data_IF_730008048572
#
_entry.id   IF_730008048572
#
_cell.length_a   1.000
_cell.length_b   1.000
_cell.length_c   1.000
_cell.angle_alpha   90.00
_cell.angle_beta   90.00
_cell.angle_gamma   90.00
#
_symmetry.space_group_name_H-M   'P 1'
#
loop_
_entity.id
_entity.type
_entity.pdbx_description
1 polymer ?
#
# COMPACT_ATOMS: atom_id res chain seq x y z
N UNK A 1 -19.08 13.62 28.63
CA UNK A 1 -19.64 14.00 27.30
C UNK A 1 -18.70 13.39 26.62
N UNK A 2 -19.10 12.93 25.74
CA UNK A 2 -18.10 12.04 24.54
C UNK A 2 -17.01 13.43 23.53
N UNK A 3 -16.52 13.67 23.26
CA UNK A 3 -16.11 14.68 22.57
C UNK A 3 -16.17 14.10 21.13
N UNK A 4 -16.90 15.16 20.53
CA UNK A 4 -17.37 15.38 19.13
C UNK A 4 -16.06 16.37 18.17
N UNK A 5 -15.99 15.15 17.42
CA UNK A 5 -15.08 16.15 15.85
C UNK A 5 -15.60 16.02 14.29
N UNK A 6 -15.22 16.74 13.85
CA UNK A 6 -15.56 16.58 12.39
C UNK A 6 -14.14 16.40 11.09
N UNK A 7 -14.19 16.02 10.17
CA UNK A 7 -13.37 16.15 9.08
C UNK A 7 -13.05 16.39 8.19
N UNK A 8 -12.56 15.87 7.00
CA UNK A 8 -12.61 16.44 5.49
C UNK A 8 -11.86 14.93 4.94
N UNK A 9 -12.63 13.75 3.76
CA UNK A 9 -11.75 12.78 3.04
C UNK A 9 -11.24 13.46 1.70
N UNK A 10 -10.08 13.95 2.08
CA UNK A 10 -9.38 13.94 0.86
C UNK A 10 -8.23 12.85 0.54
N UNK A 11 -8.06 12.53 -0.99
CA UNK A 11 -6.63 11.41 -1.00
C UNK A 11 -5.42 12.61 -0.99
N UNK A 12 -4.53 11.58 -1.05
CA UNK A 12 -3.21 12.71 -0.76
C UNK A 12 -3.04 13.32 -2.24
N UNK A 13 -3.46 12.43 -3.34
CA UNK A 13 -3.37 12.05 -4.50
C UNK A 13 -4.06 13.30 -5.66
N UNK A 14 -5.29 13.82 -4.81
CA UNK A 14 -5.76 14.90 -5.34
C UNK A 14 -5.68 16.32 -4.61
N UNK A 15 -4.48 16.10 -4.38
CA UNK A 15 -3.78 17.48 -3.49
C UNK A 15 -3.34 18.52 -5.18
N UNK A 16 -3.35 19.61 -5.03
CA UNK A 16 -2.71 20.60 -5.90
C UNK A 16 -1.24 20.56 -5.82
N UNK A 17 -0.49 19.41 -6.15
CA UNK A 17 0.61 19.18 -6.19
C UNK A 17 1.18 19.74 -7.51
N UNK A 18 2.83 20.31 -7.53
CA UNK A 18 3.31 20.24 -8.77
C UNK A 18 4.00 18.72 -9.28
N UNK A 19 3.90 18.29 -10.22
CA UNK A 19 4.28 17.04 -10.57
C UNK A 19 3.06 16.20 -11.50
N UNK A 20 2.01 16.31 -11.28
CA UNK A 20 1.44 15.90 -11.63
C UNK A 20 0.21 14.23 -10.82
N UNK A 21 0.79 14.77 -9.75
CA UNK A 21 -0.27 13.70 -8.71
C UNK A 21 0.37 14.54 -7.59
N UNK A 22 -0.84 14.78 -6.28
CA UNK A 22 -0.46 15.25 -5.00
C UNK A 22 0.26 14.33 -4.19
N UNK A 23 1.24 14.76 -3.24
CA UNK A 23 2.57 14.30 -2.80
C UNK A 23 2.36 15.10 -1.03
N UNK A 24 3.41 14.66 -0.55
CA UNK A 24 3.55 14.97 0.58
C UNK A 24 4.63 16.75 1.02
N UNK A 25 4.23 16.95 0.41
CA UNK A 25 4.96 18.54 0.32
C UNK A 25 4.10 19.69 0.34
N UNK A 26 4.28 20.87 0.13
CA UNK A 26 3.17 22.10 0.29
C UNK A 26 2.25 22.23 0.17
N UNK A 27 1.29 21.57 -0.74
CA UNK A 27 -0.28 21.43 -0.95
C UNK A 27 -0.48 20.38 0.57
N UNK A 28 0.10 19.52 0.43
CA UNK A 28 -0.57 18.88 1.51
C UNK A 28 -0.34 19.45 2.68
N UNK A 29 0.86 20.66 3.08
CA UNK A 29 0.73 21.29 4.79
C UNK A 29 -0.11 22.57 4.54
N UNK A 30 -0.35 22.74 3.53
CA UNK A 30 -1.25 24.06 3.25
C UNK A 30 -2.88 23.54 3.42
N UNK A 31 -2.91 22.17 2.82
CA UNK A 31 -4.39 21.54 3.27
C UNK A 31 -4.58 21.08 4.54
N UNK A 32 -3.49 20.96 5.74
CA UNK A 32 -3.65 21.48 6.82
C UNK A 32 -3.76 22.48 7.76
N UNK A 33 -3.42 23.21 7.19
CA UNK A 33 -3.62 24.43 7.83
C UNK A 33 -5.01 24.92 7.23
N UNK A 34 -5.59 24.66 5.97
CA UNK A 34 -6.87 24.92 5.46
C UNK A 34 -7.60 23.89 7.13
N UNK A 35 -7.63 22.66 7.17
CA UNK A 35 -8.40 21.93 8.10
C UNK A 35 -8.05 22.60 9.49
N UNK A 36 -7.46 23.21 10.08
CA UNK A 36 -6.97 23.79 11.02
C UNK A 36 -7.93 25.34 11.27
N UNK A 37 -8.21 25.95 10.02
CA UNK A 37 -8.84 27.79 9.66
C UNK A 37 -10.68 27.07 9.43
N UNK A 38 -10.38 25.64 9.44
CA UNK A 38 -11.83 25.49 8.77
C UNK A 38 -12.46 24.47 10.50
N UNK A 39 -11.93 24.47 11.94
CA UNK A 39 -12.22 24.28 12.59
C UNK A 39 -12.14 22.55 12.48
N UNK A 40 -11.78 22.03 11.42
CA UNK A 40 -11.43 20.68 11.52
C UNK A 40 -10.16 19.97 12.68
N UNK A 41 -10.75 18.73 13.10
CA UNK A 41 -10.15 18.00 13.66
C UNK A 41 -9.53 16.55 12.63
N UNK A 42 -9.91 16.03 11.90
CA UNK A 42 -9.96 15.03 11.29
C UNK A 42 -9.58 15.04 9.91
N UNK A 43 -8.82 14.43 9.31
CA UNK A 43 -8.04 14.11 7.80
C UNK A 43 -7.91 12.80 7.08
N UNK A 44 -9.22 12.71 6.71
CA UNK A 44 -9.06 10.83 6.23
C UNK A 44 -8.10 10.89 4.62
N UNK A 45 -7.84 9.89 4.34
CA UNK A 45 -6.67 9.54 3.83
C UNK A 45 -7.44 8.25 3.32
N UNK A 46 -7.32 7.89 2.04
CA UNK A 46 -7.41 6.49 0.98
C UNK A 46 -5.89 5.79 1.26
N UNK A 47 -6.46 4.23 1.12
CA UNK A 47 -4.77 3.79 1.53
C UNK A 47 -3.03 4.34 0.61
N UNK A 48 -1.90 4.60 1.33
CA UNK A 48 -0.99 5.03 0.88
C UNK A 48 -0.37 4.49 -0.16
N UNK A 49 -0.79 2.83 0.01
CA UNK A 49 0.21 1.64 -0.98
C UNK A 49 0.16 2.00 -2.01
N UNK A 50 1.39 1.58 -2.95
CA UNK A 50 1.53 1.47 -4.31
C UNK A 50 0.68 0.80 -5.02
N UNK A 51 0.07 1.28 -6.14
CA UNK A 51 -1.35 1.03 -6.98
C UNK A 51 -1.25 0.15 -7.39
N UNK A 52 -1.59 -1.04 -8.16
CA UNK A 52 -1.41 -2.34 -9.42
C UNK A 52 -2.02 -1.57 -10.48
N UNK A 53 -2.59 -2.37 -11.61
CA UNK A 53 -3.21 -1.56 -12.82
C UNK A 53 -4.41 -1.39 -12.35
N UNK A 54 -5.06 -0.39 -13.18
CA UNK A 54 -6.50 0.09 -12.54
C UNK A 54 -6.23 1.35 -11.59
N UNK A 55 -5.07 1.72 -11.10
CA UNK A 55 -5.01 2.36 -9.96
C UNK A 55 -5.40 2.75 -8.91
N UNK A 56 -6.31 1.34 -8.24
CA UNK A 56 -6.64 1.37 -7.36
C UNK A 56 -5.87 1.50 -6.19
N UNK A 57 -6.22 2.42 -5.15
CA UNK A 57 -5.92 2.02 -3.82
C UNK A 57 -6.26 1.28 -3.08
N UNK A 58 -6.95 0.13 -3.61
CA UNK A 58 -7.89 -0.88 -2.68
C UNK A 58 -7.32 -2.20 -3.82
N UNK A 59 -6.19 -2.05 -4.88
CA UNK A 59 -5.61 -3.40 -5.35
C UNK A 59 -3.57 -3.06 -5.46
N UNK A 60 -3.07 -3.76 -4.78
CA UNK A 60 -2.38 -3.28 -4.27
C UNK A 60 -0.51 -4.59 -4.32
N UNK A 61 0.64 -3.82 -4.75
CA UNK A 61 1.67 -4.63 -4.63
C UNK A 61 2.31 -5.32 -3.24
N UNK A 62 1.80 -4.28 -2.41
CA UNK A 62 2.44 -4.90 -1.15
C UNK A 62 1.42 -3.86 0.12
N UNK A 63 0.63 -4.75 1.28
CA UNK A 63 0.04 -4.13 2.17
C UNK A 63 0.69 -3.38 2.91
N UNK A 64 1.79 -2.75 3.25
CA UNK A 64 2.58 -2.12 4.21
C UNK A 64 3.34 -1.22 3.53
N UNK A 65 3.64 -1.49 2.37
CA UNK A 65 4.40 -0.72 1.68
C UNK A 65 3.94 1.24 1.02
N UNK A 66 4.61 2.04 1.19
CA UNK A 66 4.25 3.11 1.21
C UNK A 66 4.35 3.48 -0.87
N UNK A 67 3.52 3.97 -1.57
CA UNK A 67 3.22 4.69 -2.82
C UNK A 67 4.34 5.69 -3.48
N UNK A 68 5.28 5.06 -4.17
CA UNK A 68 6.47 5.86 -4.52
C UNK A 68 6.08 7.05 -5.03
N UNK A 69 4.98 7.57 -5.70
CA UNK A 69 3.77 8.54 -6.38
C UNK A 69 3.60 9.52 -5.14
N UNK A 70 3.83 9.59 -4.28
CA UNK A 70 3.96 10.07 -3.16
C UNK A 70 4.54 10.54 -2.99
N UNK A 71 6.08 10.50 -2.72
CA UNK A 71 7.21 11.43 -3.01
C UNK A 71 7.49 12.59 -3.36
N UNK A 72 7.40 13.88 -2.80
CA UNK A 72 7.67 14.78 -2.92
C UNK A 72 8.77 15.20 -3.35
N UNK A 73 8.52 15.75 -4.76
CA UNK A 73 10.11 16.32 -5.88
C UNK A 73 10.61 17.72 -5.28
N UNK A 74 9.89 18.58 -4.73
CA UNK A 74 10.34 19.55 -4.43
C UNK A 74 11.66 19.11 -2.91
N UNK A 75 10.60 18.76 -1.97
CA UNK A 75 11.54 17.73 -0.96
C UNK A 75 13.13 17.02 -1.64
N UNK A 76 12.93 16.22 -2.33
CA UNK A 76 14.00 15.93 -2.84
C UNK A 76 15.31 16.71 -3.34
N UNK A 77 15.06 18.14 -4.63
CA UNK A 77 15.33 18.81 -4.56
C UNK A 77 16.00 19.71 -3.75
N UNK A 78 15.25 19.81 -2.53
CA UNK A 78 15.86 20.29 -1.37
C UNK A 78 16.99 19.67 -0.62
N UNK A 79 17.05 18.90 -0.72
CA UNK A 79 17.98 17.87 -0.32
C UNK A 79 19.27 17.52 -1.24
N UNK A 80 19.21 18.25 -2.35
CA UNK A 80 20.10 18.58 -3.16
C UNK A 80 20.14 16.46 -4.14
N UNK A 81 19.06 15.78 -4.75
CA UNK A 81 19.51 14.19 -4.76
C UNK A 81 18.94 14.81 -6.23
N UNK A 82 18.33 15.71 -6.73
CA UNK A 82 17.85 16.11 -8.03
C UNK A 82 17.76 17.67 -8.05
N UNK A 83 18.37 18.02 -9.38
CA UNK A 83 17.69 19.64 -9.86
C UNK A 83 16.41 19.87 -10.25
N UNK A 84 16.38 21.27 -10.16
CA UNK A 84 14.78 21.68 -10.58
C UNK A 84 14.85 21.26 -12.16
N UNK A 85 16.04 21.51 -13.02
CA UNK A 85 15.96 21.63 -14.46
C UNK A 85 15.58 19.93 -15.11
N UNK A 86 16.22 18.71 -13.99
CA UNK A 86 16.17 17.64 -13.98
C UNK A 86 14.47 16.98 -13.67
N UNK A 87 13.97 17.17 -12.88
CA UNK A 87 12.96 17.50 -11.91
C UNK A 87 11.63 17.62 -13.36
N UNK A 88 11.91 18.82 -14.16
CA UNK A 88 10.92 19.20 -15.14
C UNK A 88 11.33 18.37 -16.49
N UNK A 89 12.45 17.94 -16.63
CA UNK A 89 12.48 16.60 -17.40
C UNK A 89 11.71 14.99 -17.63
N UNK A 90 11.21 15.23 -16.58
CA UNK A 90 10.62 14.00 -15.85
C UNK A 90 9.29 14.53 -15.05
N UNK A 91 8.73 15.63 -15.76
CA UNK A 91 7.35 16.28 -15.15
C UNK A 91 6.35 15.53 -15.90
N UNK A 92 5.66 15.45 -15.38
CA UNK A 92 4.11 15.41 -16.15
C UNK A 92 2.87 16.03 -15.54
N UNK A 93 2.13 16.86 -16.26
CA UNK A 93 1.39 17.80 -15.86
C UNK A 93 0.15 17.51 -15.43
N UNK A 94 -0.45 15.88 -15.65
CA UNK A 94 -1.63 15.32 -15.61
C UNK A 94 -2.16 15.73 -16.16
N UNK A 95 -3.65 14.79 -16.74
CA UNK A 95 -4.39 15.39 -17.44
C UNK A 95 -5.07 16.36 -17.66
N UNK A 96 -5.51 16.95 -18.93
CA UNK A 96 -5.79 18.44 -19.38
C UNK A 96 -7.20 18.37 -18.58
N UNK A 97 -8.04 17.94 -18.25
CA UNK A 97 -8.97 18.10 -17.44
C UNK A 97 -8.69 18.50 -15.88
N UNK A 98 -6.95 17.88 -15.25
CA UNK A 98 -6.91 17.82 -13.54
C UNK A 98 -6.98 16.55 -13.43
N UNK A 99 -7.16 15.75 -14.05
CA UNK A 99 -6.92 14.51 -13.22
C UNK A 99 -5.42 13.79 -13.26
N UNK A 100 -5.60 13.09 -12.36
CA UNK A 100 -3.67 12.13 -12.52
C UNK A 100 -3.60 11.67 -13.57
N UNK A 101 -2.39 11.73 -14.26
CA UNK A 101 -1.96 10.80 -15.73
C UNK A 101 -1.49 9.35 -15.09
N UNK A 102 -2.02 7.96 -14.91
CA UNK A 102 -1.44 7.61 -14.08
C UNK A 102 -0.39 6.87 -14.86
N UNK A 103 -0.48 6.59 -16.32
CA UNK A 103 0.26 5.85 -17.41
C UNK A 103 1.26 6.66 -17.09
N UNK A 104 1.15 8.02 -17.88
CA UNK A 104 2.32 9.11 -17.71
C UNK A 104 2.94 8.74 -16.33
N UNK A 105 2.43 9.03 -15.52
CA UNK A 105 3.50 9.06 -14.24
C UNK A 105 4.35 7.64 -13.76
N UNK A 106 3.73 6.90 -14.55
CA UNK A 106 4.20 5.28 -14.35
C UNK A 106 5.85 5.20 -14.92
N UNK A 107 5.53 5.71 -16.39
CA UNK A 107 7.03 5.99 -17.00
C UNK A 107 7.52 6.78 -16.57
N UNK A 108 7.42 8.03 -15.91
CA UNK A 108 8.30 8.98 -15.87
C UNK A 108 8.39 9.42 -14.18
N UNK A 109 7.91 9.04 -13.43
CA UNK A 109 8.53 9.28 -11.79
C UNK A 109 9.59 8.20 -11.22
N UNK A 110 9.35 6.92 -11.49
CA UNK A 110 10.35 5.60 -11.34
C UNK A 110 11.65 6.17 -11.98
N UNK A 111 11.94 6.16 -12.77
CA UNK A 111 13.10 6.77 -13.77
C UNK A 111 14.08 8.40 -12.91
N UNK A 112 12.83 9.44 -12.63
CA UNK A 112 13.09 9.90 -11.57
C UNK A 112 13.64 9.95 -10.52
N UNK A 113 12.90 9.21 -9.83
CA UNK A 113 13.34 8.56 -8.09
C UNK A 113 14.82 7.94 -8.32
N UNK A 114 14.88 6.56 -9.75
CA UNK A 114 16.04 6.35 -9.78
C UNK A 114 17.54 7.36 -9.78
N UNK A 115 16.99 8.44 -10.20
CA UNK A 115 18.42 9.62 -10.68
C UNK A 115 18.27 9.93 -9.52
N UNK A 116 17.16 10.37 -8.48
CA UNK A 116 17.30 10.73 -6.69
C UNK A 116 18.46 9.85 -6.29
N UNK A 117 18.11 8.52 -6.77
CA UNK A 117 18.78 7.42 -5.65
C UNK A 117 20.24 7.42 -6.07
N UNK A 118 20.60 7.42 -7.34
CA UNK A 118 22.16 7.50 -7.87
C UNK A 118 22.41 8.58 -7.06
N UNK A 119 22.31 9.60 -6.21
CA UNK A 119 22.82 10.77 -5.99
C UNK A 119 22.90 10.66 -4.02
N UNK A 120 21.97 9.41 -3.74
CA UNK A 120 21.38 9.37 -2.57
C UNK A 120 22.62 8.70 -1.49
N UNK A 121 22.89 9.05 -0.44
CA UNK A 121 24.07 8.74 0.42
C UNK A 121 23.38 7.17 1.27
N UNK A 122 23.80 6.06 0.57
CA UNK A 122 23.82 5.10 0.84
C UNK A 122 24.74 4.51 2.27
N UNK A 123 25.42 5.28 2.83
CA UNK A 123 26.24 5.28 3.84
C UNK A 123 25.63 5.43 5.14
N UNK A 124 24.23 6.80 5.04
CA UNK A 124 24.44 6.97 6.33
C UNK A 124 23.47 6.33 7.11
N UNK A 125 23.80 7.03 8.61
CA UNK A 125 23.35 5.80 9.90
C UNK A 125 21.72 5.78 9.94
N UNK A 126 20.57 6.84 9.44
CA UNK A 126 20.03 6.49 9.19
C UNK A 126 19.05 5.44 8.34
N UNK A 127 19.46 5.30 7.30
CA UNK A 127 19.50 4.23 6.06
C UNK A 127 19.59 3.37 6.27
N UNK A 128 21.22 2.99 7.50
CA UNK A 128 21.38 1.67 7.64
C UNK A 128 20.70 0.83 8.47
N UNK A 129 20.37 1.92 9.79
CA UNK A 129 19.24 1.44 10.71
C UNK A 129 17.89 1.43 9.87
N UNK A 130 17.57 1.86 9.03
CA UNK A 130 16.36 1.55 8.39
C UNK A 130 16.39 -0.06 7.40
N UNK A 131 17.73 0.14 7.34
CA UNK A 131 17.57 -1.38 6.82
C UNK A 131 18.28 -2.73 6.97
N UNK A 132 18.47 -1.93 8.11
CA UNK A 132 19.20 -3.27 9.81
C UNK A 132 17.40 -4.07 10.34
N UNK A 133 15.95 -3.53 9.96
CA UNK A 133 15.34 -3.56 10.28
C UNK A 133 14.21 -4.84 9.25
N UNK A 134 14.66 -4.93 8.04
CA UNK A 134 14.32 -5.54 7.12
C UNK A 134 13.03 -5.80 6.81
N UNK A 135 12.11 -4.68 7.29
CA UNK A 135 10.77 -4.76 7.10
C UNK A 135 10.36 -4.63 5.65
N UNK A 136 11.29 -4.49 4.68
CA UNK A 136 11.00 -3.82 3.18
C UNK A 136 12.04 -4.70 2.17
N UNK A 137 12.02 -5.80 3.08
CA UNK A 137 12.95 -6.95 2.30
C UNK A 137 12.32 -7.96 0.91
N UNK A 138 11.21 -8.32 1.49
CA UNK A 138 10.24 -9.11 0.60
C UNK A 138 9.67 -7.95 -0.37
N UNK A 139 9.79 -6.96 -0.35
CA UNK A 139 8.79 -5.66 -0.88
C UNK A 139 9.36 -5.29 -1.98
N UNK A 140 11.12 -5.35 -1.62
CA UNK A 140 11.80 -4.37 -2.68
C UNK A 140 12.37 -5.47 -3.07
N UNK A 141 12.83 -7.15 -3.44
CA UNK A 141 12.52 -7.96 -4.08
C UNK A 141 11.29 -8.39 -4.87
N UNK A 142 10.58 -8.19 -4.24
CA UNK A 142 9.46 -8.59 -5.24
C UNK A 142 8.70 -7.40 -6.27
N UNK A 143 9.57 -6.09 -5.97
CA UNK A 143 9.46 -5.24 -7.22
C UNK A 143 10.25 -4.92 -7.88
N UNK A 144 11.52 -5.44 -7.53
CA UNK A 144 12.98 -5.61 -8.33
C UNK A 144 12.53 -6.60 -9.79
N UNK A 145 11.96 -8.32 -8.78
CA UNK A 145 12.01 -9.07 -9.78
C UNK A 145 10.78 -8.77 -10.70
N UNK A 146 9.77 -8.10 -10.30
CA UNK A 146 8.61 -7.69 -11.26
C UNK A 146 9.20 -7.01 -11.95
N UNK A 147 10.04 -6.28 -12.01
CA UNK A 147 10.45 -4.98 -13.17
C UNK A 147 11.59 -5.86 -14.21
N UNK A 148 12.26 -7.11 -13.35
CA UNK A 148 13.10 -7.78 -13.98
C UNK A 148 12.12 -9.21 -15.15
N UNK A 149 11.25 -9.23 -14.88
CA UNK A 149 10.18 -9.94 -15.82
C UNK A 149 9.20 -8.66 -16.53
N UNK A 150 9.69 -7.63 -16.41
CA UNK A 150 9.04 -6.64 -17.70
C UNK A 150 6.90 -6.10 -16.72
N UNK A 151 7.32 -6.62 -15.74
CA UNK A 151 5.84 -5.79 -14.60
C UNK A 151 4.87 -6.84 -15.49
N UNK A 152 5.32 -7.72 -15.38
CA UNK A 152 4.34 -9.65 -15.37
C UNK A 152 3.58 -9.63 -14.00
N UNK A 153 2.64 -9.65 -14.01
CA UNK A 153 2.21 -10.69 -12.76
C UNK A 153 2.43 -11.88 -12.04
N UNK A 154 2.98 -11.50 -10.82
CA UNK A 154 3.35 -12.99 -10.16
C UNK A 154 3.09 -14.43 -11.05
N UNK A 155 2.01 -14.92 -11.47
CA UNK A 155 1.65 -15.86 -11.91
C UNK A 155 2.38 -16.08 -13.40
N UNK A 156 2.87 -15.38 -13.96
CA UNK A 156 3.93 -15.25 -15.50
C UNK A 156 5.15 -14.98 -15.02
N UNK A 157 5.59 -15.54 -13.98
CA UNK A 157 6.93 -16.03 -13.68
C UNK A 157 7.70 -16.97 -13.81
N UNK A 158 8.92 -16.74 -13.85
CA UNK A 158 9.60 -18.57 -13.93
C UNK A 158 9.08 -18.79 -12.48
N UNK A 159 9.35 -20.48 -12.70
CA UNK A 159 9.31 -20.83 -11.14
C UNK A 159 9.42 -20.92 -10.22
N UNK A 160 11.14 -21.01 -10.54
CA UNK A 160 12.13 -20.61 -9.70
C UNK A 160 11.58 -19.39 -8.49
N UNK A 161 11.44 -18.22 -9.21
CA UNK A 161 11.29 -17.18 -8.28
C UNK A 161 9.73 -16.95 -7.97
N UNK A 162 8.77 -17.72 -8.44
CA UNK A 162 7.30 -17.63 -8.05
C UNK A 162 6.86 -18.40 -6.81
N UNK A 163 7.74 -19.47 -6.61
CA UNK A 163 8.17 -20.76 -5.43
C UNK A 163 9.07 -19.69 -4.17
N UNK A 164 9.81 -18.82 -4.67
CA UNK A 164 10.65 -18.39 -3.91
C UNK A 164 12.12 -19.27 -3.76
N UNK A 165 12.41 -20.39 -4.74
CA UNK A 165 13.97 -20.88 -4.28
C UNK A 165 15.04 -20.49 -3.71
N UNK A 166 15.80 -20.74 -2.91
CA UNK A 166 16.53 -20.16 -1.94
C UNK A 166 17.89 -19.58 -2.77
N UNK A 167 18.27 -20.58 -3.77
CA UNK A 167 19.60 -20.21 -4.77
C UNK A 167 19.13 -19.40 -5.62
N UNK A 168 18.13 -19.53 -6.56
CA UNK A 168 17.93 -18.61 -7.55
C UNK A 168 17.48 -16.75 -6.83
N UNK A 169 16.80 -16.50 -5.82
CA UNK A 169 16.75 -15.61 -4.89
C UNK A 169 17.90 -15.21 -4.56
N UNK A 170 19.10 -15.58 -3.56
CA UNK A 170 20.13 -15.50 -3.47
C UNK A 170 20.93 -14.65 -4.67
N UNK A 171 20.94 -15.62 -5.98
CA UNK A 171 22.13 -14.75 -6.92
C UNK A 171 21.21 -14.09 -7.73
N UNK A 172 19.60 -14.04 -7.36
CA UNK A 172 19.07 -12.31 -8.40
C UNK A 172 19.42 -11.39 -7.15
N UNK A 173 19.24 -11.67 -6.18
CA UNK A 173 19.51 -10.20 -4.87
C UNK A 173 20.75 -9.90 -4.94
N UNK A 174 21.60 -10.83 -5.18
CA UNK A 174 23.40 -10.46 -5.18
C UNK A 174 23.50 -9.64 -6.85
N UNK A 175 23.28 -9.84 -7.70
CA UNK A 175 23.19 -9.43 -8.79
C UNK A 175 21.82 -8.19 -9.17
N UNK A 176 21.18 -7.72 -8.21
CA UNK A 176 20.47 -6.99 -8.49
C UNK A 176 20.09 -5.79 -7.26
N UNK A 177 21.40 -5.92 -6.57
CA UNK A 177 21.61 -4.97 -5.17
C UNK A 177 21.31 -3.59 -5.70
N UNK A 178 21.66 -3.11 -6.24
CA UNK A 178 20.87 -1.82 -6.27
C UNK A 178 20.02 -1.42 -7.07
N UNK A 179 19.28 -2.44 -7.52
CA UNK A 179 17.57 -2.59 -7.53
C UNK A 179 16.69 -2.29 -6.62
N UNK A 180 17.60 -3.52 -5.72
CA UNK A 180 16.70 -3.70 -4.55
C UNK A 180 16.59 -2.52 -3.73
N UNK A 181 17.60 -2.10 -3.17
CA UNK A 181 18.19 -0.85 -2.62
C UNK A 181 17.61 0.48 -2.89
N UNK A 182 17.03 0.40 -4.41
CA UNK A 182 16.98 1.70 -4.59
C UNK A 182 14.47 1.50 -4.36
N UNK A 183 14.42 0.28 -4.42
CA UNK A 183 12.87 0.19 -3.50
C UNK A 183 12.64 0.21 -2.33
N UNK A 184 14.09 0.08 -1.21
CA UNK A 184 13.99 0.30 -0.38
C UNK A 184 14.59 2.06 0.11
N UNK A 185 14.71 2.96 -1.08
CA UNK A 185 15.06 4.05 -0.69
C UNK A 185 14.11 4.31 -0.89
N UNK A 186 12.66 4.15 -1.90
CA UNK A 186 11.69 4.63 -1.84
C UNK A 186 10.47 4.49 -0.53
N UNK A 187 10.88 3.55 0.02
CA UNK A 187 10.32 3.28 1.42
C UNK A 187 11.03 4.16 2.54
N UNK A 188 11.98 4.10 2.36
CA UNK A 188 12.74 5.60 3.16
C UNK A 188 12.25 6.77 2.89
N UNK A 189 12.52 7.23 1.84
CA UNK A 189 12.05 8.41 1.31
C UNK A 189 10.49 8.47 1.74
N UNK A 190 9.47 7.79 1.68
CA UNK A 190 8.27 7.95 1.63
C UNK A 190 7.79 7.63 3.28
N UNK A 191 8.38 7.22 4.03
CA UNK A 191 8.26 6.97 5.66
C UNK A 191 8.61 8.38 5.98
N UNK A 192 9.81 8.72 5.70
CA UNK A 192 10.64 10.06 6.58
C UNK A 192 9.41 11.27 6.09
N UNK A 193 8.97 11.69 4.47
CA UNK A 193 8.56 12.47 4.72
C UNK A 193 6.75 12.31 5.07
N UNK A 194 6.10 11.49 5.41
CA UNK A 194 5.28 10.95 6.18
C UNK A 194 4.90 11.13 6.93
N UNK A 195 5.96 10.98 8.02
CA UNK A 195 6.17 11.30 9.24
C UNK A 195 6.45 13.11 9.29
N UNK A 196 7.06 13.75 8.61
CA UNK A 196 7.10 15.21 8.32
C UNK A 196 5.52 15.65 8.17
N UNK A 197 5.15 15.12 7.61
CA UNK A 197 3.75 15.59 7.44
C UNK A 197 2.84 15.24 8.29
N UNK A 198 2.81 13.88 9.06
CA UNK A 198 2.19 13.43 10.09
C UNK A 198 1.80 14.53 11.24
N UNK A 199 3.42 14.47 11.77
CA UNK A 199 3.84 15.46 12.76
C UNK A 199 3.68 17.24 13.23
N UNK A 200 3.23 17.13 11.61
CA UNK A 200 3.12 19.11 11.35
C UNK A 200 1.54 18.92 11.44
N UNK A 201 0.68 17.63 10.97
CA UNK A 201 -1.09 17.12 11.08
C UNK A 201 -1.28 17.38 12.55
N UNK A 202 -0.62 16.85 13.58
CA UNK A 202 -0.24 16.17 14.68
C UNK A 202 -0.06 17.36 15.49
N UNK A 203 0.63 17.88 15.61
CA UNK A 203 1.17 19.33 16.35
C UNK A 203 0.23 20.39 16.18
N UNK A 204 -0.78 20.68 15.04
CA UNK A 204 -1.76 21.42 14.78
C UNK A 204 -3.39 20.71 15.14
N UNK A 205 -3.36 19.74 16.19
CA UNK A 205 -3.87 19.14 16.53
C UNK A 205 -5.03 18.60 15.47
N UNK A 206 -4.90 18.05 14.08
CA UNK A 206 -5.40 17.18 12.96
C UNK A 206 -4.75 16.40 12.87
N UNK A 207 -5.94 15.01 13.52
CA UNK A 207 -5.51 13.49 13.63
C UNK A 207 -5.60 12.65 11.90
N UNK A 208 -4.56 12.29 11.47
CA UNK A 208 -4.67 11.33 10.42
C UNK A 208 -5.76 9.74 10.39
N UNK A 209 -6.82 10.05 10.19
CA UNK A 209 -7.45 8.87 9.60
C UNK A 209 -7.21 8.14 8.70
N UNK A 210 -6.38 6.63 8.24
CA UNK A 210 -6.15 6.26 7.12
C UNK A 210 -7.14 4.84 6.86
N UNK A 211 -7.03 4.07 5.91
CA UNK A 211 -7.79 3.40 5.19
C UNK A 211 -6.98 2.07 4.91
N UNK A 212 -7.57 1.12 4.76
CA UNK A 212 -6.94 -0.30 5.30
C UNK A 212 -8.07 -1.24 4.68
N UNK A 213 -7.49 -1.80 3.10
CA UNK A 213 -8.17 -2.88 2.24
C UNK A 213 -8.63 -4.02 3.43
N UNK A 214 -9.73 -4.68 3.60
CA UNK A 214 -9.41 -6.41 4.39
C UNK A 214 -8.64 -7.25 3.67
N UNK A 215 -8.71 -7.28 1.86
CA UNK A 215 -8.11 -8.26 1.29
C UNK A 215 -6.69 -7.57 0.65
N UNK A 216 -5.98 -8.64 0.17
CA UNK A 216 -4.53 -7.87 -0.74
C UNK A 216 -5.18 -8.33 -1.86
N UNK A 217 -3.90 -7.76 -2.53
CA UNK A 217 -4.00 -8.50 -4.16
C UNK A 217 -3.29 -10.23 -4.43
N UNK A 218 -4.33 -10.43 -5.33
CA UNK A 218 -2.96 -11.75 -5.82
C UNK A 218 -1.72 -11.73 -6.14
N UNK A 219 -1.43 -10.69 -7.24
CA UNK A 219 -0.44 -10.47 -7.11
C UNK A 219 0.38 -9.11 -6.55
N UNK A 220 0.47 -9.60 -4.97
CA UNK A 220 1.30 -8.84 -4.07
C UNK A 220 2.55 -9.56 -3.43
N UNK A 221 3.74 -9.11 -2.57
CA UNK A 221 4.36 -9.29 -1.97
C UNK A 221 3.96 -10.23 -0.53
N UNK A 222 2.93 -9.39 -0.33
CA UNK A 222 2.13 -10.60 0.84
C UNK A 222 1.88 -12.29 0.19
N UNK A 223 1.33 -12.36 -0.94
CA UNK A 223 0.62 -13.81 -1.67
C UNK A 223 1.91 -14.44 -1.76
N UNK A 224 3.36 -13.81 -2.26
CA UNK A 224 4.23 -14.30 -3.11
C UNK A 224 5.20 -14.66 -1.55
N UNK A 225 5.15 -13.66 -1.02
CA UNK A 225 6.24 -13.87 0.75
C UNK A 225 5.69 -15.33 1.96
N UNK A 226 4.19 -14.94 1.78
CA UNK A 226 3.33 -15.82 2.75
C UNK A 226 2.43 -16.72 2.33
N UNK A 227 2.38 -17.37 1.41
CA UNK A 227 1.30 -18.11 0.52
C UNK A 227 0.46 -18.92 1.52
N UNK A 228 1.13 -19.35 2.71
CA UNK A 228 0.71 -20.49 3.66
C UNK A 228 -0.65 -19.73 4.48
N UNK A 229 -0.58 -18.15 4.29
CA UNK A 229 -1.41 -16.96 4.69
C UNK A 229 -2.86 -17.33 3.87
N UNK A 230 -3.10 -17.60 3.06
CA UNK A 230 -4.16 -17.70 1.60
C UNK A 230 -4.67 -18.84 1.25
N UNK A 231 -5.88 -19.16 0.47
CA UNK A 231 -6.80 -20.52 -0.17
C UNK A 231 -5.84 -20.08 -1.26
N UNK A 232 -4.52 -20.96 -1.60
CA UNK A 232 -4.12 -21.23 -2.65
C UNK A 232 -4.08 -22.78 -2.81
N UNK A 233 -4.11 -23.25 -4.30
CA UNK A 233 -4.22 -24.33 -5.46
C UNK A 233 -2.70 -25.09 -4.74
N UNK A 234 -1.87 -25.80 -5.55
CA UNK A 234 -0.87 -26.44 -5.82
C UNK A 234 -0.11 -25.55 -6.52
N UNK A 235 -0.59 -25.02 -7.50
CA UNK A 235 0.06 -24.31 -8.37
C UNK A 235 0.01 -22.63 -7.91
N UNK A 236 -0.02 -22.43 -6.55
CA UNK A 236 -0.67 -20.97 -5.99
C UNK A 236 -1.43 -20.40 -6.43
N UNK A 237 -2.07 -20.66 -7.17
CA UNK A 237 -3.36 -20.06 -7.76
C UNK A 237 -4.32 -20.01 -6.70
N UNK A 238 -5.41 -18.94 -6.61
CA UNK A 238 -6.52 -18.88 -5.51
C UNK A 238 -7.57 -20.21 -5.72
N UNK A 239 -7.72 -20.77 -5.12
CA UNK A 239 -8.77 -21.82 -4.92
C UNK A 239 -10.13 -20.97 -5.40
N UNK A 240 -10.39 -19.76 -4.53
CA UNK A 240 -11.45 -19.01 -4.44
C UNK A 240 -11.36 -17.55 -4.28
N UNK A 241 -11.78 -16.82 -4.14
CA UNK A 241 -11.86 -15.56 -4.69
C UNK A 241 -12.98 -14.89 -3.90
N UNK A 242 -12.39 -13.10 -3.44
CA UNK A 242 -13.39 -12.61 -2.44
C UNK A 242 -14.44 -12.03 -3.67
N UNK A 243 -15.54 -11.43 -2.70
CA UNK A 243 -16.28 -11.06 -3.53
C UNK A 243 -17.70 -10.59 -2.44
N UNK A 244 -19.09 -10.24 -2.82
CA UNK A 244 -19.88 -10.01 -2.25
C UNK A 244 -21.37 -10.39 -3.11
N UNK A 245 -21.94 -11.42 -2.27
CA UNK A 245 -23.50 -12.22 -2.98
C UNK A 245 -23.99 -11.02 -3.82
N UNK A 246 -25.34 -11.29 -4.72
CA UNK A 246 -26.34 -10.11 -5.25
C UNK A 246 -27.19 -10.02 -4.25
N UNK A 247 -27.70 -8.85 -4.18
CA UNK A 247 -28.54 -8.54 -3.33
C UNK A 247 -29.55 -7.22 -3.87
N UNK A 248 -29.80 -6.69 -3.52
CA UNK A 248 -31.53 -5.55 -4.15
C UNK A 248 -30.79 -4.17 -5.19
N UNK A 249 -29.16 -4.11 -4.86
CA UNK A 249 -28.84 -2.90 -5.44
C UNK A 249 -27.64 -3.63 -7.05
N UNK A 250 -27.18 -4.97 -6.47
CA UNK A 250 -26.71 -5.65 -8.04
C UNK A 250 -27.17 -7.41 -7.92
N UNK A 251 -28.10 -7.21 -9.46
CA UNK A 251 -28.58 -8.55 -9.23
C UNK A 251 -27.24 -9.74 -9.39
N UNK A 252 -26.03 -9.30 -9.66
CA UNK A 252 -24.78 -10.23 -9.83
C UNK A 252 -24.06 -10.37 -8.75
N UNK A 253 -24.02 -9.69 -7.85
CA UNK A 253 -23.27 -9.36 -7.10
C UNK A 253 -21.62 -8.72 -7.23
N UNK A 254 -21.13 -9.05 -6.86
CA UNK A 254 -19.46 -8.39 -6.80
C UNK A 254 -18.67 -9.30 -7.19
N UNK A 255 -17.98 -9.48 -7.98
CA UNK A 255 -16.63 -10.42 -8.10
C UNK A 255 -15.03 -9.62 -8.07
N UNK A 256 -14.78 -9.65 -7.22
CA UNK A 256 -13.84 -8.53 -6.81
C UNK A 256 -12.45 -9.42 -6.94
N UNK A 257 -12.47 -10.76 -6.82
CA UNK A 257 -10.46 -11.53 -7.39
C UNK A 257 -9.68 -11.83 -6.28
N UNK A 258 -9.97 -11.30 -5.33
CA UNK A 258 -8.87 -11.32 -3.84
C UNK A 258 -8.70 -12.27 -3.52
N UNK A 259 -7.61 -12.99 -3.29
CA UNK A 259 -7.11 -14.27 -2.76
C UNK A 259 -7.43 -14.10 -1.10
N UNK A 260 -8.45 -15.25 -0.62
CA UNK A 260 -9.41 -15.24 0.79
C UNK A 260 -8.20 -15.63 1.43
N UNK A 261 -8.14 -15.20 2.68
CA UNK A 261 -7.11 -15.54 3.76
C UNK A 261 -7.53 -16.82 4.59
N UNK A 262 -6.51 -17.99 4.67
CA UNK A 262 -6.54 -19.08 5.62
C UNK A 262 -6.57 -18.91 6.73
N UNK A 263 -7.54 -18.34 7.53
CA UNK A 263 -8.06 -17.92 9.13
C UNK A 263 -7.93 -19.28 9.65
N UNK A 264 -7.82 -20.09 9.85
CA UNK A 264 -7.70 -21.40 10.62
C UNK A 264 -6.20 -21.39 10.82
N UNK A 265 -5.09 -21.05 9.80
CA UNK A 265 -3.86 -21.34 9.77
C UNK A 265 -3.09 -20.13 10.67
N UNK A 266 -4.00 -18.61 10.08
CA UNK A 266 -3.49 -17.54 10.82
C UNK A 266 -3.96 -17.78 12.50
N UNK A 267 -4.89 -17.96 12.82
CA UNK A 267 -4.88 -18.57 14.39
C UNK A 267 -4.09 -19.48 15.12
N UNK A 268 -3.75 -20.07 14.35
CA UNK A 268 -2.35 -20.82 14.67
C UNK A 268 -1.03 -19.98 15.75
N UNK A 269 -0.56 -19.35 14.93
CA UNK A 269 0.58 -18.05 15.58
C UNK A 269 -0.38 -16.57 16.27
N UNK A 270 -1.70 -16.95 16.54
CA UNK A 270 -2.73 -15.60 17.82
C UNK A 270 -2.43 -14.64 16.17
N UNK A 271 -2.71 -14.62 14.83
CA UNK A 271 -3.00 -13.62 13.79
C UNK A 271 -1.91 -12.78 13.86
N UNK A 272 -0.31 -13.47 13.91
CA UNK A 272 0.69 -12.59 13.97
C UNK A 272 0.30 -11.73 12.86
N UNK A 273 0.65 -12.34 11.53
CA UNK A 273 0.56 -11.23 10.33
C UNK A 273 -0.18 -10.03 10.36
N UNK A 274 -1.32 -10.28 11.04
CA UNK A 274 -2.57 -9.23 10.60
C UNK A 274 -2.19 -8.30 12.08
N UNK A 275 -1.95 -8.76 13.09
CA UNK A 275 -1.01 -7.79 14.46
C UNK A 275 -0.42 -6.88 13.69
N UNK A 276 0.31 -7.31 13.16
CA UNK A 276 1.86 -6.37 12.24
C UNK A 276 1.35 -5.64 11.41
N UNK A 277 0.09 -5.86 10.70
CA UNK A 277 -0.22 -5.29 9.70
C UNK A 277 -0.82 -3.82 10.28
N UNK A 278 -2.03 -4.23 11.31
CA UNK A 278 -2.77 -2.98 11.65
C UNK A 278 -1.76 -2.33 12.84
N UNK A 279 -0.64 -2.70 13.46
CA UNK A 279 0.79 -1.87 14.11
C UNK A 279 1.27 -1.25 12.69
N UNK A 280 1.54 -1.84 11.88
CA UNK A 280 1.66 -0.67 10.53
C UNK A 280 1.13 -0.07 10.19
N UNK A 281 0.00 0.19 10.36
CA UNK A 281 -1.26 1.12 9.71
C UNK A 281 -1.53 2.10 11.04
N UNK A 282 -1.24 1.80 12.22
CA UNK A 282 -1.49 2.67 13.35
C UNK A 282 0.26 3.31 13.34
N UNK A 283 1.13 3.07 13.04
CA UNK A 283 2.55 3.74 12.71
C UNK A 283 2.44 5.11 11.55
N UNK A 284 1.35 5.09 10.75
CA UNK A 284 0.94 5.80 9.92
C UNK A 284 -0.10 6.41 9.99
N UNK A 285 -0.89 5.65 10.79
CA UNK A 285 -2.12 6.68 10.95
C UNK A 285 -2.35 6.89 12.68
N UNK A 286 -3.26 7.57 12.99
CA UNK A 286 -3.88 7.83 14.39
C UNK A 286 -4.90 7.06 14.14
N UNK A 287 -6.02 6.77 13.08
CA UNK A 287 -6.97 5.93 13.43
C UNK A 287 -7.23 5.12 12.05
N UNK A 288 -7.65 3.73 11.91
CA UNK A 288 -7.11 3.69 11.00
C UNK A 288 -8.70 2.86 10.26
N UNK A 289 -9.36 3.24 9.38
CA UNK A 289 -10.52 2.26 8.99
C UNK A 289 -10.29 0.99 8.40
N UNK A 290 -11.24 0.20 8.66
CA UNK A 290 -10.59 -1.30 7.90
C UNK A 290 -11.66 -1.99 7.21
N UNK A 291 -11.34 -1.34 5.24
CA UNK A 291 -12.57 -1.56 4.37
C UNK A 291 -13.40 -2.96 4.92
N UNK A 292 -14.83 -2.97 4.12
CA UNK A 292 -15.48 -4.45 4.10
C UNK A 292 -15.37 -5.17 5.71
N UNK A 293 -15.19 -4.48 6.97
CA UNK A 293 -14.53 -5.27 8.67
C UNK A 293 -15.61 -6.24 8.38
N UNK A 294 -16.81 -6.32 7.55
CA UNK A 294 -18.16 -7.56 8.34
C UNK A 294 -17.49 -8.70 7.49
N UNK A 295 -16.29 -8.95 6.98
CA UNK A 295 -15.48 -9.71 6.92
C UNK A 295 -14.97 -10.88 7.48
N UNK A 296 -14.48 -9.85 8.76
CA UNK A 296 -14.23 -10.49 10.20
C UNK A 296 -15.28 -11.05 10.75
N UNK A 297 -16.38 -10.97 10.76
CA UNK A 297 -17.42 -12.52 11.28
C UNK A 297 -17.70 -13.46 9.83
N UNK A 298 -18.38 -12.97 8.68
CA UNK A 298 -18.53 -13.99 7.95
C UNK A 298 -17.70 -13.64 6.37
N UNK A 299 -17.29 -14.05 5.57
CA UNK A 299 -16.87 -13.33 4.30
C UNK A 299 -17.33 -14.65 3.13
N UNK A 300 -17.45 -13.98 1.84
CA UNK A 300 -18.01 -14.75 0.55
C UNK A 300 -17.26 -15.39 0.11
N UNK A 301 -17.08 -16.70 -0.51
CA UNK A 301 -15.89 -17.03 -1.05
C UNK A 301 -16.76 -17.82 -2.59
N UNK A 302 -16.32 -17.22 -3.49
CA UNK A 302 -16.66 -17.81 -5.33
C UNK A 302 -15.95 -18.48 -5.72
N UNK A 303 -15.60 -19.49 -6.33
CA UNK A 303 -14.89 -20.43 -6.77
C UNK A 303 -14.37 -19.78 -7.75
N UNK A 304 -12.64 -19.91 -8.31
CA UNK A 304 -12.30 -18.82 -9.25
C UNK A 304 -12.51 -19.45 -10.37
N UNK A 305 -11.99 -18.74 -12.01
CA UNK A 305 -12.73 -19.22 -12.91
C UNK A 305 -14.47 -18.81 -13.11
N UNK A 306 -15.06 -18.91 -11.96
CA UNK A 306 -16.53 -18.04 -12.10
C UNK A 306 -16.81 -16.68 -12.81
N UNK A 307 -18.01 -16.14 -13.23
CA UNK A 307 -18.00 -15.85 -14.46
C UNK A 307 -19.09 -14.42 -13.16
N UNK A 308 -19.34 -14.54 -12.53
CA UNK A 308 -19.64 -13.63 -11.60
C UNK A 308 -19.70 -14.33 -10.24
N UNK A 309 -20.90 -13.32 -8.91
CA UNK A 309 -20.74 -13.80 -7.68
C UNK A 309 -21.87 -14.26 -7.15
N UNK A 310 -22.96 -14.72 -8.01
CA UNK A 310 -24.16 -15.47 -7.64
C UNK A 310 -23.75 -16.75 -7.15
N UNK A 311 -22.86 -17.50 -7.30
CA UNK A 311 -22.73 -19.00 -6.39
C UNK A 311 -21.21 -18.78 -5.94
N UNK A 312 -21.13 -18.57 -4.67
CA UNK A 312 -20.26 -18.55 -3.50
C UNK A 312 -20.94 -19.05 -2.20
N UNK A 313 -19.92 -19.25 -1.39
CA UNK A 313 -20.49 -19.72 0.03
C UNK A 313 -20.08 -18.64 1.31
N UNK A 314 -20.53 -18.77 2.21
CA UNK A 314 -20.39 -18.10 3.42
C UNK A 314 -19.45 -18.88 4.63
N UNK A 315 -18.34 -18.47 4.26
CA UNK A 315 -16.94 -18.61 5.51
C UNK A 315 -17.04 -17.97 6.64
N UNK A 316 -16.66 -18.35 8.16
CA UNK A 316 -16.80 -17.66 9.19
C UNK A 316 -15.29 -17.19 8.90
N UNK A 317 -15.42 -15.68 9.63
CA UNK A 317 -14.35 -14.80 9.64
C UNK A 317 -13.20 -15.40 10.95
N UNK A 318 -12.56 -14.87 11.33
CA UNK A 318 -11.50 -14.83 12.53
C UNK A 318 -12.59 -14.53 14.18
N UNK A 319 -14.01 -13.36 13.99
CA UNK A 319 -14.71 -12.81 14.67
C UNK A 319 -14.05 -12.32 15.91
N UNK A 320 -14.42 -12.43 17.25
CA UNK A 320 -13.61 -11.59 18.50
C UNK A 320 -11.97 -11.86 18.29
N UNK A 321 -11.86 -13.10 17.82
CA UNK A 321 -10.55 -13.91 18.37
C UNK A 321 -9.26 -12.86 17.66
N UNK A 322 -9.60 -12.26 16.58
CA UNK A 322 -8.48 -11.23 16.07
C UNK A 322 -8.19 -10.11 16.67
N UNK A 323 -9.38 -9.80 17.25
CA UNK A 323 -9.39 -8.10 18.23
C UNK A 323 -9.32 -8.48 19.74
N UNK A 324 -9.62 -9.18 20.39
CA UNK A 324 -10.11 -9.47 21.71
C UNK A 324 -8.74 -9.01 22.83
N UNK A 325 -7.38 -8.43 22.13
CA UNK A 325 -6.53 -7.79 22.66
C UNK A 325 -5.91 -6.37 21.84
N UNK A 326 -7.08 -5.88 21.32
CA UNK A 326 -6.77 -4.94 20.37
C UNK A 326 -8.15 -3.60 20.91
N UNK A 327 -8.94 -4.24 21.74
CA UNK A 327 -10.54 -3.52 21.99
C UNK A 327 -9.92 -1.61 22.50
N UNK A 328 -8.48 -1.58 22.39
CA UNK A 328 -8.08 0.11 22.72
C UNK A 328 -7.58 0.70 21.84
N UNK A 329 -6.93 0.31 20.33
CA UNK A 329 -6.68 0.14 19.74
C UNK A 329 -7.63 1.37 18.43
N UNK A 330 -7.09 2.26 17.96
CA UNK A 330 -8.12 3.45 17.21
C UNK A 330 -8.57 2.31 16.05
N UNK A 331 -9.26 1.45 15.99
CA UNK A 331 -9.65 1.05 14.83
C UNK A 331 -11.07 1.40 14.41
N UNK A 332 -11.60 1.78 13.12
CA UNK A 332 -13.34 1.41 13.03
C UNK A 332 -13.33 0.84 11.65
N UNK A 333 -14.99 0.84 11.97
CA UNK A 333 -15.60 0.70 10.25
C UNK A 333 -15.57 1.47 9.54
#
# INVERSE_FOLDING_TARGET
>A
MKERYAGILLPITALPSPYGVGSFGKAARDFVDFLVKAGQRIWQVLPLVPTGYGDSPYSSSCAIAGSPYLIDIDILIGQGLITPEEAEKYRCDGRSDGRVDYEALFYRRIPMLKLAFSRFDRGSAEFRAFLDLGEYNDFSTFMALKEAHGWKALSLWEEKYRTRDSEALKEFTESNADEILFWQFTQFEFLRQWRELKDYANGRGIEIMGDMPLYVSEDSTEVWAHPELFMLDEDGAPSEVAGVPPDYFSEDGQLWGNPLYNWPRMKEDGYAWWTARLRKALSLYDIVRIDHFRGFDRFYAIAEGSLNAKQGVWYDGPKEGLFEDKKDWRIVA
#
